data_IF_482235886381
#
_entry.id   IF_482235886381
#
_cell.length_a   1.000
_cell.length_b   1.000
_cell.length_c   1.000
_cell.angle_alpha   90.00
_cell.angle_beta   90.00
_cell.angle_gamma   90.00
#
_symmetry.space_group_name_H-M   'P 1'
#
loop_
_entity.id
_entity.type
_entity.pdbx_description
1 polymer ?
#
# COMPACT_ATOMS: atom_id res chain seq x y z
N UNK A 1 34.48 -17.62 -27.14
CA UNK A 1 34.35 -16.70 -27.39
C UNK A 1 34.99 -15.52 -27.64
N UNK A 2 35.75 -14.92 -28.54
CA UNK A 2 35.73 -13.97 -28.60
C UNK A 2 36.15 -12.66 -28.03
N UNK A 3 36.69 -11.83 -27.67
CA UNK A 3 36.83 -11.18 -26.66
C UNK A 3 36.23 -9.47 -27.89
N UNK A 4 36.18 -9.24 -28.73
CA UNK A 4 35.29 -7.91 -29.21
C UNK A 4 34.07 -8.82 -29.13
N UNK A 5 33.59 -10.45 -29.40
CA UNK A 5 32.17 -10.39 -29.06
C UNK A 5 31.88 -10.13 -27.65
N UNK A 6 32.74 -10.63 -26.44
CA UNK A 6 32.35 -10.39 -25.16
C UNK A 6 31.54 -8.88 -25.16
N UNK A 7 32.68 -7.46 -25.33
CA UNK A 7 32.58 -6.21 -25.36
C UNK A 7 31.27 -6.03 -26.20
N UNK A 8 30.83 -6.55 -27.50
CA UNK A 8 30.03 -6.27 -27.98
C UNK A 8 28.07 -6.80 -27.07
N UNK A 9 28.59 -7.70 -26.24
CA UNK A 9 27.62 -8.42 -24.90
C UNK A 9 27.18 -6.63 -24.22
N UNK A 10 29.03 -6.03 -23.65
CA UNK A 10 28.55 -5.26 -22.40
C UNK A 10 28.15 -3.99 -22.99
N UNK A 11 28.54 -3.73 -24.65
CA UNK A 11 28.63 -2.52 -25.05
C UNK A 11 26.28 -2.21 -25.07
N UNK A 12 26.09 -3.70 -25.81
CA UNK A 12 24.39 -3.54 -26.16
C UNK A 12 23.85 -3.55 -24.47
N UNK A 13 24.73 -3.87 -23.36
CA UNK A 13 23.85 -3.94 -22.12
C UNK A 13 24.16 -2.42 -21.54
N UNK A 14 25.00 -1.91 -21.93
CA UNK A 14 25.41 -0.15 -21.43
C UNK A 14 24.21 0.76 -22.24
N UNK A 15 24.21 0.52 -23.62
CA UNK A 15 22.94 1.17 -23.97
C UNK A 15 21.93 1.02 -23.72
N UNK A 16 21.47 0.09 -23.34
CA UNK A 16 20.14 -0.24 -23.01
C UNK A 16 20.01 0.40 -21.41
N UNK A 17 21.03 0.49 -20.66
CA UNK A 17 21.04 0.75 -19.00
C UNK A 17 20.86 2.25 -19.60
N UNK A 18 21.47 2.93 -20.28
CA UNK A 18 22.29 4.35 -20.46
C UNK A 18 20.37 4.75 -21.12
N UNK A 19 19.82 4.01 -22.06
CA UNK A 19 18.41 4.16 -22.35
C UNK A 19 17.41 4.20 -21.71
N UNK A 20 17.21 3.36 -20.91
CA UNK A 20 16.42 3.50 -19.15
C UNK A 20 16.77 4.36 -18.54
N UNK A 21 17.82 4.59 -18.47
CA UNK A 21 18.08 5.86 -17.32
C UNK A 21 17.69 7.22 -17.90
N UNK A 22 17.74 7.23 -18.87
CA UNK A 22 17.52 9.09 -19.46
C UNK A 22 16.21 8.98 -20.31
N UNK A 23 15.14 7.63 -20.07
CA UNK A 23 13.86 7.83 -20.54
C UNK A 23 13.82 8.10 -22.45
N UNK A 24 14.88 8.13 -22.46
CA UNK A 24 14.66 8.74 -23.66
C UNK A 24 15.09 8.16 -24.86
N UNK A 25 14.50 7.25 -25.16
CA UNK A 25 14.62 6.02 -26.12
C UNK A 25 12.82 5.75 -27.41
N UNK A 26 13.65 5.79 -28.67
CA UNK A 26 12.55 4.64 -29.59
C UNK A 26 12.73 3.45 -30.07
N UNK A 27 11.77 3.28 -29.20
CA UNK A 27 12.14 1.30 -29.34
C UNK A 27 11.66 1.07 -30.59
N UNK A 28 11.56 1.50 -31.68
CA UNK A 28 11.70 0.91 -33.49
C UNK A 28 13.39 0.95 -33.46
N UNK A 29 14.02 2.28 -33.50
CA UNK A 29 15.27 1.99 -33.42
C UNK A 29 16.23 1.40 -32.23
N UNK A 30 15.53 0.97 -31.07
CA UNK A 30 16.52 0.19 -30.17
C UNK A 30 16.72 -1.20 -30.07
N UNK A 31 17.78 -1.60 -29.90
CA UNK A 31 18.16 -3.17 -29.34
C UNK A 31 16.86 -4.08 -28.91
N UNK A 32 16.84 -5.54 -29.52
CA UNK A 32 15.82 -5.93 -28.86
C UNK A 32 16.36 -6.57 -27.15
N UNK A 33 17.37 -6.45 -26.68
CA UNK A 33 17.35 -5.96 -25.47
C UNK A 33 16.87 -5.15 -24.47
N UNK A 34 17.26 -4.06 -25.08
CA UNK A 34 15.93 -2.44 -24.68
C UNK A 34 14.74 -2.61 -24.67
N UNK A 35 14.10 -3.38 -25.84
CA UNK A 35 13.02 -3.73 -26.02
C UNK A 35 12.01 -4.71 -25.21
N UNK A 36 12.98 -5.61 -24.73
CA UNK A 36 12.42 -6.47 -23.82
C UNK A 36 12.86 -6.18 -22.18
N UNK A 37 13.72 -5.13 -22.27
CA UNK A 37 13.51 -4.80 -20.76
C UNK A 37 12.31 -3.80 -20.71
N UNK A 38 11.71 -2.84 -21.56
CA UNK A 38 10.81 -2.43 -21.34
C UNK A 38 9.55 -3.04 -21.37
N UNK A 39 9.30 -4.14 -21.79
CA UNK A 39 8.01 -4.87 -22.13
C UNK A 39 8.19 -5.68 -21.11
N UNK A 40 9.27 -5.75 -20.12
CA UNK A 40 9.80 -6.54 -18.93
C UNK A 40 9.03 -6.15 -17.48
N UNK A 41 9.16 -4.43 -17.90
CA UNK A 41 9.11 -3.76 -17.01
C UNK A 41 10.33 -3.44 -16.12
N UNK A 42 11.53 -3.74 -16.66
CA UNK A 42 12.90 -3.65 -16.13
C UNK A 42 13.49 -2.58 -16.02
N UNK A 43 13.82 -1.96 -14.65
CA UNK A 43 14.99 -0.82 -14.02
C UNK A 43 15.68 -0.78 -14.68
N UNK A 44 16.39 0.64 -15.08
CA UNK A 44 18.33 0.49 -14.89
C UNK A 44 18.61 -0.12 -13.71
N UNK A 45 18.63 -0.51 -12.58
CA UNK A 45 19.17 -0.66 -11.49
C UNK A 45 19.05 -2.50 -11.62
N UNK A 46 18.19 -3.19 -12.23
CA UNK A 46 18.07 -4.42 -12.65
C UNK A 46 18.83 -5.00 -13.38
N UNK A 47 18.45 -3.98 -14.57
CA UNK A 47 19.81 -4.55 -15.38
C UNK A 47 21.24 -3.95 -15.27
N UNK A 48 21.61 -3.08 -14.86
CA UNK A 48 23.11 -2.79 -13.97
C UNK A 48 23.72 -4.25 -13.22
N UNK A 49 22.53 -4.53 -12.08
CA UNK A 49 22.85 -5.98 -11.73
C UNK A 49 23.20 -7.02 -12.46
N UNK A 50 22.01 -7.23 -13.82
CA UNK A 50 22.28 -8.43 -14.42
C UNK A 50 23.83 -8.06 -15.08
N UNK A 51 24.41 -7.15 -15.53
CA UNK A 51 25.65 -6.78 -16.14
C UNK A 51 26.47 -7.01 -15.41
N UNK A 52 26.53 -7.21 -14.14
CA UNK A 52 27.60 -7.32 -13.31
C UNK A 52 27.65 -8.83 -12.81
N UNK A 53 26.19 -9.85 -13.44
CA UNK A 53 26.35 -11.14 -12.83
C UNK A 53 26.76 -11.59 -14.64
N UNK A 54 27.13 -11.11 -15.77
CA UNK A 54 27.40 -11.86 -17.06
C UNK A 54 28.37 -12.73 -16.85
N UNK A 55 29.61 -12.18 -16.31
CA UNK A 55 31.01 -13.23 -15.95
C UNK A 55 30.29 -14.42 -15.33
N UNK A 56 29.52 -14.42 -14.74
CA UNK A 56 29.38 -15.76 -14.07
C UNK A 56 28.56 -16.49 -14.35
N UNK A 57 27.50 -16.02 -15.09
CA UNK A 57 26.57 -16.40 -15.91
C UNK A 57 27.32 -17.03 -17.23
N UNK A 58 28.38 -16.74 -18.13
CA UNK A 58 28.86 -16.73 -18.78
C UNK A 58 30.16 -18.23 -18.38
N UNK A 59 30.41 -18.01 -17.23
CA UNK A 59 30.92 -18.96 -16.55
C UNK A 59 30.46 -20.35 -15.94
N UNK A 60 29.17 -19.97 -15.58
CA UNK A 60 28.22 -21.31 -15.82
C UNK A 60 28.08 -21.66 -16.80
N UNK A 61 27.25 -21.63 -17.98
CA UNK A 61 27.52 -21.98 -19.28
C UNK A 61 28.74 -23.09 -20.24
N UNK A 62 29.89 -22.91 -19.00
CA UNK A 62 31.26 -23.04 -19.74
C UNK A 62 31.48 -21.99 -21.41
N UNK A 63 31.10 -21.27 -20.96
CA UNK A 63 32.08 -20.06 -22.26
C UNK A 63 33.23 -19.40 -21.55
N UNK A 64 34.00 -19.96 -22.44
CA UNK A 64 35.64 -19.35 -22.08
C UNK A 64 35.74 -18.13 -22.94
N UNK A 65 36.87 -17.36 -22.51
CA UNK A 65 37.23 -16.08 -23.57
C UNK A 65 38.45 -16.80 -24.52
N UNK A 66 38.29 -16.40 -25.53
CA UNK A 66 39.19 -17.04 -26.95
C UNK A 66 40.21 -15.59 -26.70
N UNK A 67 41.01 -15.68 -26.43
CA UNK A 67 42.69 -15.11 -26.99
C UNK A 67 42.61 -15.04 -29.10
N UNK A 68 42.78 -13.79 -29.20
CA UNK A 68 42.94 -13.72 -31.21
C UNK A 68 44.40 -15.17 -31.32
N UNK A 69 43.84 -16.16 -32.19
CA UNK A 69 44.77 -16.62 -32.30
C UNK A 69 45.56 -15.73 -33.61
N UNK A 70 47.05 -16.32 -33.10
CA UNK A 70 48.47 -15.91 -34.15
C UNK A 70 48.06 -16.62 -34.97
N UNK A 71 48.37 -16.18 -36.16
CA UNK A 71 48.54 -16.84 -37.49
C UNK A 71 49.61 -17.95 -37.40
N UNK A 72 48.67 -19.33 -38.05
CA UNK A 72 49.57 -20.33 -38.32
C UNK A 72 50.71 -19.93 -39.09
N UNK A 73 52.15 -21.21 -39.26
CA UNK A 73 52.81 -20.22 -40.58
C UNK A 73 52.67 -21.31 -41.30
N UNK A 74 53.05 -20.34 -42.22
CA UNK A 74 52.21 -20.56 -43.82
C UNK A 74 50.60 -20.83 -44.21
N UNK A 75 50.10 -19.93 -43.68
CA UNK A 75 48.79 -20.24 -43.70
C UNK A 75 48.45 -19.41 -45.04
N UNK A 76 47.27 -20.48 -46.02
CA UNK A 76 47.06 -20.01 -46.67
C UNK A 76 45.27 -20.58 -47.03
N UNK A 77 44.74 -20.68 -45.95
CA UNK A 77 43.64 -21.40 -46.18
C UNK A 77 42.26 -20.66 -46.40
N UNK A 78 42.35 -19.47 -46.25
CA UNK A 78 41.28 -18.00 -46.82
C UNK A 78 41.89 -17.18 -47.17
N UNK A 79 41.25 -16.52 -48.12
CA UNK A 79 41.69 -14.86 -48.67
C UNK A 79 40.58 -14.27 -47.52
N UNK A 80 41.66 -13.50 -46.94
CA UNK A 80 40.51 -12.36 -46.14
C UNK A 80 40.10 -11.20 -47.05
N UNK A 81 40.79 -10.37 -47.65
CA UNK A 81 40.22 -9.83 -48.94
C UNK A 81 38.78 -10.06 -50.07
N UNK A 82 38.99 -10.85 -50.11
CA UNK A 82 38.03 -11.80 -51.12
C UNK A 82 37.04 -11.75 -49.75
N UNK A 83 37.20 -12.18 -48.81
CA UNK A 83 36.37 -12.70 -47.56
C UNK A 83 35.62 -11.44 -46.94
N UNK A 84 36.19 -10.53 -46.94
CA UNK A 84 35.94 -9.03 -46.50
C UNK A 84 34.74 -8.51 -47.50
N UNK A 85 35.54 -8.39 -49.12
CA UNK A 85 34.47 -7.81 -49.62
C UNK A 85 32.86 -8.26 -49.99
N UNK A 86 33.10 -9.86 -50.11
CA UNK A 86 31.75 -10.92 -50.91
C UNK A 86 30.69 -10.55 -49.47
N UNK A 87 31.15 -10.42 -47.82
CA UNK A 87 30.75 -10.27 -46.70
C UNK A 87 29.70 -8.45 -46.75
N UNK A 88 30.91 -7.76 -47.40
CA UNK A 88 30.02 -5.97 -47.42
C UNK A 88 29.35 -6.48 -48.65
N UNK A 89 29.20 -6.27 -49.43
CA UNK A 89 28.84 -6.70 -50.83
C UNK A 89 27.14 -7.31 -50.91
N UNK A 90 27.05 -8.99 -49.62
CA UNK A 90 25.67 -9.13 -49.21
C UNK A 90 25.05 -8.25 -48.09
N UNK A 91 25.46 -7.60 -47.14
CA UNK A 91 25.13 -6.23 -46.46
C UNK A 91 24.57 -5.21 -47.11
N UNK A 92 25.37 -4.85 -48.34
CA UNK A 92 24.97 -3.61 -48.90
C UNK A 92 24.03 -3.92 -49.99
N UNK A 93 24.15 -4.80 -50.96
CA UNK A 93 22.77 -5.63 -51.38
C UNK A 93 21.14 -5.55 -50.87
N UNK A 94 21.74 -5.59 -49.22
CA UNK A 94 20.40 -5.98 -48.19
C UNK A 94 19.32 -5.31 -48.03
N UNK A 95 20.50 -3.94 -48.08
CA UNK A 95 19.95 -2.65 -47.42
C UNK A 95 20.07 -1.58 -48.16
N UNK A 96 19.90 -1.78 -49.82
CA UNK A 96 20.15 -0.99 -51.04
C UNK A 96 20.77 0.13 -50.41
N UNK A 97 21.57 0.53 -50.20
CA UNK A 97 22.18 1.67 -49.64
C UNK A 97 23.57 1.57 -49.12
N UNK A 98 24.44 2.65 -49.03
CA UNK A 98 25.75 2.11 -48.20
C UNK A 98 25.66 2.60 -47.09
N UNK A 99 26.97 1.81 -46.57
CA UNK A 99 26.63 1.09 -45.04
C UNK A 99 27.67 2.43 -44.31
N UNK A 100 26.94 2.63 -43.09
CA UNK A 100 27.53 3.23 -42.45
C UNK A 100 28.87 3.34 -41.54
N UNK A 101 29.43 4.16 -40.99
CA UNK A 101 31.28 4.00 -40.33
C UNK A 101 30.67 2.69 -39.38
N UNK A 102 29.79 2.75 -38.48
CA UNK A 102 29.25 1.97 -37.51
C UNK A 102 28.95 0.56 -38.01
N UNK A 103 28.20 0.42 -39.00
CA UNK A 103 28.10 -0.71 -39.47
C UNK A 103 28.93 -1.33 -40.16
N UNK A 104 29.96 -0.54 -40.59
CA UNK A 104 31.39 -1.34 -41.45
C UNK A 104 32.15 -1.78 -39.68
N UNK A 105 31.85 -1.24 -38.79
CA UNK A 105 32.61 -1.52 -37.79
C UNK A 105 32.46 -2.90 -37.19
N UNK A 106 30.96 -2.97 -37.39
CA UNK A 106 30.26 -4.16 -36.76
C UNK A 106 30.64 -5.39 -37.66
N UNK A 107 31.02 -5.42 -39.01
CA UNK A 107 31.34 -6.17 -40.12
C UNK A 107 32.67 -6.53 -40.53
N UNK A 108 33.71 -5.57 -39.85
CA UNK A 108 35.00 -5.72 -39.28
C UNK A 108 35.18 -7.03 -37.78
N UNK A 109 34.07 -6.73 -37.13
CA UNK A 109 34.42 -7.71 -36.20
C UNK A 109 33.46 -9.07 -36.41
N UNK A 110 32.65 -9.11 -37.17
CA UNK A 110 32.08 -10.57 -38.20
C UNK A 110 33.21 -11.47 -38.72
N UNK A 111 34.04 -10.62 -39.94
CA UNK A 111 34.97 -10.80 -40.74
C UNK A 111 36.33 -11.48 -39.66
N UNK A 112 36.45 -10.78 -38.44
CA UNK A 112 37.77 -11.05 -37.96
C UNK A 112 37.29 -12.39 -36.41
N UNK A 113 35.99 -12.29 -36.28
CA UNK A 113 35.68 -13.74 -36.06
C UNK A 113 35.39 -14.77 -36.89
N UNK A 114 35.49 -14.79 -38.07
CA UNK A 114 35.24 -15.54 -38.94
C UNK A 114 36.99 -16.31 -38.98
N UNK A 115 37.67 -15.27 -39.56
CA UNK A 115 39.09 -15.25 -39.93
C UNK A 115 39.50 -15.66 -38.64
N UNK A 116 39.52 -15.96 -37.59
CA UNK A 116 39.82 -16.20 -36.46
C UNK A 116 40.04 -17.54 -35.91
N UNK A 117 38.62 -18.04 -36.34
CA UNK A 117 37.87 -19.39 -36.18
C UNK A 117 38.61 -20.12 -37.19
N UNK A 118 38.96 -19.61 -38.66
CA UNK A 118 40.07 -20.64 -39.84
C UNK A 118 41.73 -20.19 -38.93
N UNK A 119 41.92 -19.71 -38.43
CA UNK A 119 43.36 -19.47 -37.65
C UNK A 119 43.18 -20.77 -36.91
N UNK A 120 42.14 -20.74 -35.69
CA UNK A 120 41.80 -22.06 -34.58
C UNK A 120 42.24 -23.21 -35.56
N UNK A 121 41.34 -23.39 -36.54
CA UNK A 121 41.55 -24.63 -37.29
C UNK A 121 42.95 -25.15 -37.57
N UNK A 122 43.66 -24.45 -38.13
CA UNK A 122 44.89 -24.37 -38.50
C UNK A 122 44.81 -24.19 -40.41
N UNK A 123 46.13 -24.89 -40.85
CA UNK A 123 46.06 -25.01 -42.53
C UNK A 123 45.82 -26.65 -42.85
N UNK A 124 44.44 -27.44 -42.19
CA UNK A 124 44.43 -28.70 -42.29
C UNK A 124 42.67 -28.89 -43.35
N UNK A 125 42.65 -29.29 -43.86
CA UNK A 125 41.15 -29.75 -44.27
C UNK A 125 40.52 -30.22 -43.82
N UNK A 126 39.31 -30.35 -43.12
CA UNK A 126 38.19 -30.71 -42.19
C UNK A 126 37.14 -31.64 -43.17
N UNK A 127 37.19 -32.83 -42.91
CA UNK A 127 36.40 -33.47 -43.30
C UNK A 127 35.14 -33.94 -42.54
N UNK A 128 35.17 -33.71 -41.41
CA UNK A 128 34.07 -34.31 -40.38
C UNK A 128 34.15 -33.35 -39.15
N UNK A 129 32.97 -33.14 -38.27
CA UNK A 129 32.85 -32.55 -36.96
C UNK A 129 33.88 -32.79 -36.17
N UNK A 130 34.74 -34.51 -35.70
CA UNK A 130 35.19 -34.60 -34.88
C UNK A 130 36.61 -34.37 -34.87
N UNK A 131 36.88 -34.53 -36.03
CA UNK A 131 38.35 -33.76 -36.59
C UNK A 131 38.17 -31.73 -36.75
N UNK A 132 37.26 -31.82 -36.16
CA UNK A 132 37.12 -30.15 -36.48
C UNK A 132 37.63 -29.12 -34.95
N UNK A 133 38.40 -28.43 -35.23
CA UNK A 133 39.52 -28.10 -33.91
C UNK A 133 37.98 -26.58 -33.50
N UNK A 134 37.27 -26.15 -34.42
CA UNK A 134 36.92 -25.08 -33.79
C UNK A 134 35.53 -24.38 -35.25
N UNK A 135 34.34 -24.29 -34.47
CA UNK A 135 33.12 -23.76 -35.89
C UNK A 135 32.50 -22.80 -35.12
N UNK A 136 32.72 -21.58 -36.31
CA UNK A 136 31.29 -20.19 -35.73
C UNK A 136 29.92 -20.56 -35.60
N UNK A 137 29.43 -20.17 -34.72
CA UNK A 137 27.85 -20.35 -34.82
C UNK A 137 27.31 -18.96 -34.88
N UNK A 138 26.12 -19.01 -35.76
CA UNK A 138 25.68 -17.75 -35.69
C UNK A 138 24.35 -17.88 -36.01
N UNK A 139 23.28 -16.85 -35.71
CA UNK A 139 21.95 -17.02 -35.99
C UNK A 139 21.85 -16.09 -38.01
N UNK A 140 22.52 -16.05 -37.81
CA UNK A 140 22.78 -14.76 -39.22
C UNK A 140 23.24 -15.35 -40.29
N UNK A 141 21.99 -16.06 -41.00
CA UNK A 141 22.03 -16.84 -42.37
C UNK A 141 22.96 -16.50 -43.46
N UNK A 142 23.04 -15.01 -44.00
CA UNK A 142 24.18 -14.48 -44.71
C UNK A 142 25.28 -14.63 -44.43
N UNK A 143 25.98 -14.52 -43.01
CA UNK A 143 27.33 -14.85 -42.93
C UNK A 143 27.54 -16.24 -42.84
N UNK A 144 26.83 -16.92 -42.19
CA UNK A 144 27.49 -18.42 -42.48
C UNK A 144 26.71 -19.23 -43.64
N UNK A 145 25.83 -17.96 -45.47
CA UNK A 145 25.95 -18.69 -46.48
C UNK A 145 27.99 -18.04 -47.07
N UNK A 146 27.92 -16.94 -46.64
CA UNK A 146 28.86 -16.16 -47.56
C UNK A 146 30.73 -16.54 -46.90
N UNK A 147 30.74 -17.07 -45.92
CA UNK A 147 31.64 -17.31 -45.20
C UNK A 147 32.27 -18.95 -45.58
N UNK A 148 31.93 -19.44 -46.86
CA UNK A 148 31.44 -20.62 -47.10
C UNK A 148 31.73 -20.65 -48.43
N UNK A 149 31.78 -19.71 -49.09
CA UNK A 149 31.99 -19.89 -50.45
C UNK A 149 32.92 -20.18 -51.05
N UNK A 150 33.14 -20.67 -51.95
CA UNK A 150 34.39 -21.76 -52.32
C UNK A 150 35.51 -20.94 -53.26
N UNK A 151 35.25 -19.86 -52.97
CA UNK A 151 36.01 -18.73 -54.15
C UNK A 151 36.88 -18.48 -52.87
N UNK A 152 36.74 -18.25 -51.82
CA UNK A 152 37.49 -17.69 -50.50
C UNK A 152 38.56 -18.75 -49.87
N UNK A 153 38.11 -20.08 -50.38
CA UNK A 153 39.10 -21.34 -49.92
C UNK A 153 39.84 -21.58 -50.54
N UNK A 154 41.47 -21.37 -50.38
CA UNK A 154 42.36 -22.39 -51.52
C UNK A 154 42.06 -23.80 -50.78
N UNK A 155 41.46 -24.64 -50.03
CA UNK A 155 41.19 -25.90 -49.73
C UNK A 155 39.74 -26.02 -49.40
N UNK A 156 39.22 -27.43 -49.93
CA UNK A 156 38.13 -27.81 -49.47
C UNK A 156 37.61 -28.47 -48.51
N UNK A 157 37.18 -27.86 -47.50
CA UNK A 157 36.74 -28.08 -46.26
C UNK A 157 34.54 -28.64 -46.75
N UNK A 158 34.97 -30.01 -45.95
CA UNK A 158 33.44 -30.70 -45.65
C UNK A 158 32.87 -30.21 -44.66
N UNK A 159 33.27 -29.73 -43.80
CA UNK A 159 32.75 -28.65 -42.85
C UNK A 159 33.16 -27.15 -42.62
N UNK A 160 31.84 -26.20 -43.22
CA UNK A 160 31.62 -25.35 -42.77
C UNK A 160 32.75 -24.22 -42.04
N UNK A 161 33.04 -23.33 -42.21
CA UNK A 161 34.13 -22.54 -41.24
C UNK A 161 32.32 -21.73 -39.97
N UNK A 162 31.75 -21.19 -40.75
CA UNK A 162 30.52 -20.53 -39.98
C UNK A 162 29.15 -21.33 -40.47
N UNK A 163 28.83 -21.95 -39.22
CA UNK A 163 27.24 -22.66 -39.37
C UNK A 163 26.13 -21.63 -39.11
N UNK A 164 24.87 -22.01 -39.33
CA UNK A 164 23.97 -21.41 -38.62
C UNK A 164 23.53 -22.81 -37.44
N UNK A 165 23.14 -22.01 -35.96
CA UNK A 165 22.69 -22.66 -35.03
C UNK A 165 21.63 -23.83 -35.53
N UNK A 166 20.84 -23.40 -36.43
CA UNK A 166 19.76 -24.54 -36.43
C UNK A 166 20.23 -25.62 -37.41
N UNK A 167 21.70 -25.48 -37.86
CA UNK A 167 22.23 -26.51 -38.93
C UNK A 167 22.65 -27.30 -37.94
N UNK A 168 23.42 -27.20 -36.97
CA UNK A 168 24.38 -28.05 -36.03
C UNK A 168 23.16 -28.32 -35.20
N UNK A 169 22.27 -27.72 -34.73
CA UNK A 169 21.09 -28.36 -33.98
C UNK A 169 20.66 -29.30 -34.82
N UNK A 170 20.24 -29.50 -36.01
CA UNK A 170 19.83 -30.33 -36.83
C UNK A 170 20.59 -31.41 -36.73
N UNK A 171 21.60 -31.63 -36.81
CA UNK A 171 22.60 -32.63 -36.64
C UNK A 171 22.04 -33.02 -35.55
N UNK A 172 23.30 -32.53 -34.57
CA UNK A 172 22.73 -32.68 -32.98
C UNK A 172 21.19 -33.55 -32.78
N UNK A 173 20.20 -33.22 -33.12
CA UNK A 173 18.96 -33.74 -33.03
C UNK A 173 18.79 -35.02 -33.54
N UNK A 174 19.17 -35.40 -35.04
CA UNK A 174 19.53 -36.14 -35.81
C UNK A 174 20.05 -37.58 -35.28
N UNK A 175 21.37 -37.08 -34.66
CA UNK A 175 22.52 -37.90 -34.60
C UNK A 175 21.96 -38.37 -32.88
N UNK A 176 21.32 -37.32 -32.00
CA UNK A 176 21.25 -37.43 -30.44
C UNK A 176 19.64 -37.87 -30.37
N UNK A 177 19.03 -38.19 -30.70
CA UNK A 177 17.56 -37.93 -30.19
C UNK A 177 17.05 -38.04 -28.91
N UNK A 178 17.99 -39.20 -28.03
CA UNK A 178 17.38 -39.15 -27.01
C UNK A 178 17.89 -38.89 -25.65
N UNK A 179 19.54 -38.24 -26.13
CA UNK A 179 19.96 -37.62 -25.28
C UNK A 179 20.48 -35.99 -24.92
N UNK A 180 19.52 -35.65 -25.65
CA UNK A 180 19.16 -34.12 -25.82
C UNK A 180 17.79 -33.58 -25.74
N UNK A 181 16.80 -34.13 -25.11
CA UNK A 181 15.55 -33.52 -24.53
C UNK A 181 15.71 -32.24 -23.93
N UNK A 182 16.70 -31.78 -23.19
CA UNK A 182 16.56 -30.37 -22.76
C UNK A 182 17.18 -29.25 -23.92
N UNK A 183 17.80 -29.65 -25.52
CA UNK A 183 18.29 -29.24 -25.85
C UNK A 183 17.06 -29.48 -27.06
N UNK A 184 16.25 -30.33 -27.08
CA UNK A 184 14.88 -30.04 -27.64
C UNK A 184 13.61 -29.02 -26.96
N UNK A 185 13.64 -28.91 -25.62
CA UNK A 185 12.78 -27.97 -25.21
C UNK A 185 13.13 -26.85 -24.64
N UNK A 186 14.69 -26.06 -24.81
CA UNK A 186 15.04 -25.22 -25.04
C UNK A 186 14.90 -24.71 -26.77
N UNK A 187 14.90 -25.04 -27.40
CA UNK A 187 14.71 -25.14 -29.25
C UNK A 187 12.72 -24.59 -28.95
N UNK A 188 12.40 -25.57 -28.55
CA UNK A 188 10.99 -25.37 -28.35
C UNK A 188 10.60 -24.16 -27.96
N UNK A 189 10.60 -23.67 -26.94
CA UNK A 189 10.55 -22.89 -26.12
C UNK A 189 11.26 -21.33 -26.43
N UNK A 190 12.18 -21.86 -26.95
CA UNK A 190 12.81 -20.29 -27.81
C UNK A 190 12.24 -20.07 -29.16
N UNK A 191 11.57 -20.93 -29.85
CA UNK A 191 10.70 -20.55 -30.78
C UNK A 191 9.32 -19.72 -30.34
N UNK A 192 8.65 -20.73 -29.28
CA UNK A 192 7.12 -20.42 -28.65
C UNK A 192 7.89 -18.72 -28.11
N UNK A 193 8.86 -18.83 -27.62
CA UNK A 193 9.22 -17.14 -27.24
C UNK A 193 9.08 -16.21 -28.75
N UNK A 194 9.78 -16.71 -29.69
CA UNK A 194 9.61 -15.88 -31.00
C UNK A 194 8.05 -15.11 -31.62
N UNK A 195 7.86 -16.61 -31.55
CA UNK A 195 6.35 -16.46 -31.48
C UNK A 195 5.21 -15.56 -31.15
N UNK A 196 5.43 -15.47 -29.72
CA UNK A 196 4.74 -14.47 -28.60
C UNK A 196 5.53 -13.49 -28.87
N UNK A 197 6.58 -12.98 -29.12
CA UNK A 197 7.37 -12.03 -29.02
C UNK A 197 6.55 -10.88 -29.95
N UNK A 198 6.44 -9.47 -29.87
CA UNK A 198 5.75 -8.94 -30.69
C UNK A 198 6.42 -8.97 -32.22
N UNK A 199 5.99 -8.82 -33.67
CA UNK A 199 6.56 -9.04 -34.67
C UNK A 199 7.74 -7.36 -35.23
N UNK A 200 8.07 -6.82 -34.99
CA UNK A 200 9.24 -5.67 -35.23
C UNK A 200 8.45 -4.96 -36.44
N UNK A 201 7.85 -5.80 -37.44
CA UNK A 201 7.05 -4.51 -38.71
C UNK A 201 6.18 -4.24 -38.08
N UNK A 202 5.15 -4.94 -37.05
CA UNK A 202 3.85 -4.41 -36.12
C UNK A 202 4.10 -3.41 -34.75
N UNK A 203 5.48 -3.41 -34.19
CA UNK A 203 5.60 -2.45 -33.85
C UNK A 203 5.87 -1.05 -34.53
N UNK A 204 6.40 -1.37 -35.34
CA UNK A 204 7.34 -0.06 -36.04
C UNK A 204 5.58 0.69 -36.86
N UNK A 205 4.87 -0.04 -37.26
CA UNK A 205 3.33 0.11 -38.07
C UNK A 205 3.01 1.14 -36.92
N UNK A 206 2.91 0.35 -35.68
CA UNK A 206 1.83 0.95 -34.11
C UNK A 206 3.04 2.22 -34.25
N UNK A 207 3.76 3.05 -33.37
CA UNK A 207 5.10 3.72 -33.97
C UNK A 207 4.82 5.00 -34.35
N UNK A 208 5.30 4.25 -36.00
CA UNK A 208 4.54 5.19 -36.60
C UNK A 208 3.57 5.76 -36.87
N UNK A 209 2.30 5.35 -36.67
CA UNK A 209 0.69 5.27 -36.50
C UNK A 209 0.80 6.49 -35.19
N UNK A 210 1.14 6.01 -34.16
CA UNK A 210 1.03 7.17 -33.01
C UNK A 210 1.62 8.72 -33.16
N UNK A 211 3.45 8.45 -33.88
CA UNK A 211 3.59 9.61 -34.41
C UNK A 211 3.10 10.43 -35.04
N UNK A 212 2.23 9.87 -36.30
CA UNK A 212 1.25 10.56 -36.99
C UNK A 212 0.35 11.06 -36.50
N UNK A 213 -0.54 10.67 -35.56
CA UNK A 213 -1.13 10.99 -34.73
C UNK A 213 -1.35 12.18 -33.95
N UNK A 214 0.40 11.82 -33.16
CA UNK A 214 0.59 13.11 -32.58
C UNK A 214 0.94 14.57 -33.57
N UNK A 215 1.63 14.35 -34.41
CA UNK A 215 1.98 15.28 -35.65
C UNK A 215 0.68 15.62 -35.99
N UNK A 216 -0.43 15.10 -36.14
CA UNK A 216 -1.78 15.58 -36.33
C UNK A 216 -2.84 16.21 -35.21
N UNK A 217 -2.14 16.32 -34.07
CA UNK A 217 -2.55 17.06 -32.96
C UNK A 217 -4.01 15.86 -32.45
N UNK A 218 -4.06 14.85 -32.78
CA UNK A 218 -5.29 13.57 -32.33
C UNK A 218 -4.99 12.88 -31.30
N UNK A 219 -3.96 13.10 -30.92
CA UNK A 219 -3.61 12.53 -29.34
C UNK A 219 -3.11 14.04 -28.60
N UNK A 220 -2.77 14.31 -27.13
CA UNK A 220 -2.35 14.75 -26.73
C UNK A 220 -0.49 14.37 -26.61
N UNK A 221 0.71 15.04 -25.85
CA UNK A 221 1.83 14.90 -25.09
C UNK A 221 1.79 13.76 -24.01
N UNK A 222 0.57 13.76 -23.27
CA UNK A 222 0.78 12.47 -22.38
C UNK A 222 -0.15 11.05 -23.05
N UNK A 223 -0.75 11.46 -24.01
CA UNK A 223 -1.83 10.24 -24.24
C UNK A 223 -0.34 9.35 -25.71
N UNK A 224 0.64 10.21 -26.13
CA UNK A 224 1.58 9.64 -26.60
C UNK A 224 2.93 9.18 -25.51
N UNK A 225 2.57 9.50 -24.70
CA UNK A 225 4.50 9.41 -23.82
C UNK A 225 3.67 7.75 -23.18
N UNK A 226 2.26 7.65 -22.60
CA UNK A 226 1.29 6.66 -22.40
C UNK A 226 1.47 5.39 -23.62
N UNK A 227 1.45 5.13 -24.33
CA UNK A 227 1.31 4.77 -25.46
C UNK A 227 3.20 4.38 -26.14
N UNK A 228 4.13 5.31 -25.60
CA UNK A 228 5.37 4.43 -26.41
C UNK A 228 6.58 4.14 -24.90
N UNK A 229 5.79 4.55 -23.62
CA UNK A 229 6.44 4.11 -22.60
C UNK A 229 5.88 3.09 -21.67
N UNK A 230 5.01 2.54 -21.87
CA UNK A 230 4.08 1.60 -20.93
C UNK A 230 4.05 0.51 -21.89
N UNK A 231 4.07 -0.82 -21.10
CA UNK A 231 4.26 -1.85 -21.62
C UNK A 231 2.83 -2.07 -21.88
N UNK A 232 1.79 -1.76 -20.82
CA UNK A 232 0.47 -2.17 -21.25
C UNK A 232 -0.17 -1.81 -22.53
N UNK A 233 0.54 -0.48 -23.24
CA UNK A 233 0.49 -0.83 -24.67
C UNK A 233 0.77 -1.70 -25.52
N UNK A 234 1.83 -2.26 -25.57
CA UNK A 234 2.52 -3.11 -26.18
C UNK A 234 1.64 -4.85 -25.97
N UNK A 235 1.18 -5.00 -24.64
CA UNK A 235 0.18 -5.94 -24.45
C UNK A 235 -1.07 -5.59 -25.12
N UNK A 236 -1.53 -4.68 -24.79
CA UNK A 236 -3.13 -5.13 -25.79
C UNK A 236 -2.86 -4.62 -27.16
N UNK A 237 -1.63 -3.95 -27.47
CA UNK A 237 -1.07 -4.46 -29.05
C UNK A 237 -1.01 -5.53 -29.24
N UNK A 238 -0.34 -6.39 -28.36
CA UNK A 238 -0.28 -8.16 -29.21
C UNK A 238 -1.57 -8.64 -29.04
N UNK A 239 -2.70 -8.62 -27.85
CA UNK A 239 -3.48 -8.72 -27.85
C UNK A 239 -4.61 -8.96 -29.28
N UNK A 240 -4.73 -7.93 -29.00
CA UNK A 240 -5.36 -6.93 -30.02
C UNK A 240 -5.44 -7.40 -31.91
N UNK A 241 -4.30 -8.01 -31.80
CA UNK A 241 -3.59 -7.99 -33.24
C UNK A 241 -3.02 -9.68 -33.74
N UNK A 242 -3.37 -10.30 -32.02
CA UNK A 242 -2.77 -11.47 -32.33
C UNK A 242 -1.11 -11.77 -32.77
N UNK A 243 -0.65 -10.68 -33.07
CA UNK A 243 0.87 -10.98 -33.41
C UNK A 243 0.72 -10.74 -34.99
N UNK A 244 -0.55 -10.36 -35.58
CA UNK A 244 -0.59 -10.49 -36.91
C UNK A 244 -0.99 -8.56 -37.66
N UNK A 245 0.43 -8.77 -38.48
CA UNK A 245 0.01 -7.06 -38.95
C UNK A 245 -0.91 -6.62 -39.52
N UNK A 246 -1.45 -7.75 -40.56
CA UNK A 246 -2.91 -7.21 -41.22
C UNK A 246 -3.45 -7.21 -40.50
N UNK A 247 -3.99 -7.94 -39.30
CA UNK A 247 -4.99 -7.25 -38.13
C UNK A 247 -4.79 -5.90 -37.71
N UNK A 248 -3.73 -5.50 -38.04
CA UNK A 248 -3.74 -3.85 -37.22
C UNK A 248 -4.39 -2.97 -38.63
N UNK A 249 -5.14 -1.56 -38.00
CA UNK A 249 -5.72 -0.98 -38.41
C UNK A 249 -5.68 0.50 -37.67
N UNK A 250 -6.03 1.16 -38.82
CA UNK A 250 -5.67 3.01 -38.56
C UNK A 250 -6.65 3.22 -37.30
N UNK A 251 -7.54 2.10 -36.36
CA UNK A 251 -8.38 2.40 -34.99
C UNK A 251 -7.73 1.63 -34.12
N UNK A 252 -6.16 0.86 -34.31
CA UNK A 252 -6.15 0.07 -33.54
C UNK A 252 -5.43 0.96 -32.31
N UNK A 253 -4.51 1.83 -32.52
CA UNK A 253 -3.98 2.59 -31.61
C UNK A 253 -4.74 3.73 -31.10
N UNK A 254 -5.99 4.09 -31.41
CA UNK A 254 -7.25 4.62 -30.18
C UNK A 254 -7.57 4.00 -29.78
N UNK A 255 -8.06 2.33 -29.81
CA UNK A 255 -8.93 1.58 -29.19
C UNK A 255 -7.75 1.31 -28.21
N UNK A 256 -6.54 0.86 -28.13
CA UNK A 256 -5.70 0.73 -26.80
C UNK A 256 -5.78 1.69 -26.22
N UNK A 257 -5.62 2.71 -26.39
CA UNK A 257 -5.69 4.49 -25.80
C UNK A 257 -6.91 4.18 -25.03
N UNK A 258 -8.44 3.82 -25.19
CA UNK A 258 -9.58 4.35 -24.82
C UNK A 258 -9.32 2.96 -23.55
N UNK A 259 -9.05 1.67 -24.11
CA UNK A 259 -8.59 0.79 -22.74
C UNK A 259 -7.19 0.96 -21.90
N UNK A 260 -6.22 2.14 -22.33
CA UNK A 260 -5.72 2.27 -21.22
C UNK A 260 -6.53 3.63 -20.19
N UNK A 261 -6.93 4.75 -20.96
CA UNK A 261 -8.00 5.23 -20.25
C UNK A 261 -9.30 4.67 -19.41
N UNK A 262 -9.62 4.00 -19.94
CA UNK A 262 -10.50 3.17 -18.47
C UNK A 262 -10.04 2.39 -17.80
N UNK A 263 -9.22 1.73 -17.60
CA UNK A 263 -8.03 0.82 -16.80
C UNK A 263 -7.72 2.09 -15.79
N UNK A 264 -7.14 3.07 -15.95
CA UNK A 264 -6.74 4.26 -15.40
C UNK A 264 -8.41 4.92 -14.57
N UNK A 265 -9.28 4.96 -14.93
CA UNK A 265 -10.25 5.25 -14.75
C UNK A 265 -11.09 4.81 -13.75
N UNK A 266 -10.69 2.96 -13.46
CA UNK A 266 -11.32 2.02 -12.97
C UNK A 266 -10.45 1.84 -11.65
N UNK A 267 -9.49 1.90 -11.67
CA UNK A 267 -8.44 1.68 -10.64
C UNK A 267 -8.39 3.23 -9.97
N UNK A 268 -8.97 4.52 -10.44
CA UNK A 268 -9.08 5.82 -9.62
C UNK A 268 -10.46 5.52 -9.23
N UNK A 269 -11.83 4.89 -9.18
CA UNK A 269 -13.01 4.87 -9.12
C UNK A 269 -12.46 3.83 -7.58
N UNK A 270 -11.78 2.63 -7.85
CA UNK A 270 -11.43 1.90 -7.16
C UNK A 270 -10.71 2.03 -5.57
N UNK A 271 -10.12 3.01 -6.22
CA UNK A 271 -8.63 3.58 -5.41
C UNK A 271 -9.26 4.26 -4.15
N UNK A 272 -10.82 5.37 -4.91
CA UNK A 272 -11.28 6.01 -4.04
C UNK A 272 -12.96 5.72 -2.81
N UNK A 273 -13.04 4.71 -3.55
CA UNK A 273 -14.25 3.25 -2.84
C UNK A 273 -13.53 2.52 -1.46
N UNK A 274 -12.43 2.52 -2.20
CA UNK A 274 -11.04 1.50 -0.95
C UNK A 274 -10.93 2.83 0.29
N UNK A 275 -10.63 4.04 -0.28
CA UNK A 275 -10.20 5.20 0.68
C UNK A 275 -11.71 5.82 1.68
N UNK A 276 -12.98 5.67 0.95
CA UNK A 276 -14.43 6.00 1.65
C UNK A 276 -14.81 4.79 2.55
N UNK A 277 -14.17 3.49 1.65
CA UNK A 277 -14.14 2.13 3.02
C UNK A 277 -13.47 2.29 4.32
N UNK A 278 -12.32 2.98 4.04
CA UNK A 278 -12.18 3.39 4.96
C UNK A 278 -12.14 4.21 6.02
N UNK A 279 -12.81 5.26 4.99
CA UNK A 279 -13.22 6.09 6.16
C UNK A 279 -14.63 6.22 6.89
N UNK A 280 -15.09 5.52 6.44
CA UNK A 280 -16.49 5.06 7.06
C UNK A 280 -16.49 3.82 8.16
N UNK A 281 -14.96 3.28 7.92
CA UNK A 281 -14.34 2.14 9.08
C UNK A 281 -14.04 2.75 10.37
N UNK A 282 -13.54 3.89 9.76
CA UNK A 282 -12.95 4.86 10.79
C UNK A 282 -14.00 5.86 11.72
N UNK A 283 -14.84 6.40 10.98
CA UNK A 283 -16.24 6.82 11.67
C UNK A 283 -17.27 6.42 12.40
N UNK A 284 -17.50 4.64 12.06
CA UNK A 284 -17.82 3.66 12.84
C UNK A 284 -17.35 3.66 13.84
N UNK A 285 -15.77 3.57 14.26
CA UNK A 285 -15.12 3.18 15.14
C UNK A 285 -15.36 4.00 15.79
N UNK A 286 -15.14 5.13 15.71
CA UNK A 286 -15.20 6.74 16.22
C UNK A 286 -16.51 6.66 17.24
N UNK A 287 -17.55 6.30 16.26
CA UNK A 287 -19.43 6.80 16.89
C UNK A 287 -19.49 5.51 18.02
N UNK A 288 -18.67 3.87 17.95
CA UNK A 288 -18.58 3.29 18.28
C UNK A 288 -18.33 3.51 20.32
N UNK A 289 -16.66 4.79 20.39
CA UNK A 289 -15.93 4.78 20.86
C UNK A 289 -16.91 5.95 21.97
N UNK A 290 -17.38 6.51 21.18
CA UNK A 290 -18.40 7.47 21.65
C UNK A 290 -19.62 7.42 22.01
N UNK A 291 -20.39 6.29 21.94
CA UNK A 291 -21.30 5.51 22.27
C UNK A 291 -21.05 5.14 23.26
N UNK A 292 -20.20 4.03 23.33
CA UNK A 292 -19.34 3.47 25.02
C UNK A 292 -19.10 4.93 25.99
N UNK A 293 -18.26 5.74 25.59
CA UNK A 293 -18.16 6.73 26.48
C UNK A 293 -19.45 7.72 26.81
N UNK A 294 -20.22 7.66 26.34
CA UNK A 294 -21.66 7.87 26.59
C UNK A 294 -22.56 7.42 27.65
N UNK A 295 -22.23 5.46 27.11
CA UNK A 295 -23.09 4.45 27.98
C UNK A 295 -22.50 4.51 29.66
N UNK A 296 -21.51 4.70 29.33
CA UNK A 296 -20.11 4.80 30.63
C UNK A 296 -20.65 6.13 31.63
N UNK A 297 -20.53 7.07 31.11
CA UNK A 297 -20.72 8.34 31.63
C UNK A 297 -22.15 8.64 32.09
N UNK A 298 -23.46 7.79 31.05
CA UNK A 298 -24.78 7.42 31.81
C UNK A 298 -24.89 6.98 33.04
N UNK A 299 -24.29 5.41 33.28
CA UNK A 299 -24.28 4.45 34.06
C UNK A 299 -24.12 5.36 35.34
N UNK A 300 -22.62 6.50 35.13
CA UNK A 300 -21.86 7.07 36.26
C UNK A 300 -23.22 7.96 36.57
N UNK A 301 -23.94 8.75 36.25
CA UNK A 301 -24.58 9.57 36.35
C UNK A 301 -25.96 8.71 37.14
N UNK A 302 -26.27 7.52 36.54
CA UNK A 302 -27.30 6.98 37.76
C UNK A 302 -27.12 6.42 38.47
N UNK A 303 -25.73 5.93 39.20
CA UNK A 303 -25.18 5.81 40.22
C UNK A 303 -24.93 7.00 41.30
N UNK A 304 -24.84 8.56 40.30
CA UNK A 304 -24.85 9.38 41.27
C UNK A 304 -26.42 9.83 41.75
N UNK A 305 -27.05 9.79 40.82
CA UNK A 305 -28.82 9.98 41.04
C UNK A 305 -29.34 8.83 42.34
N UNK A 306 -29.16 7.71 42.10
CA UNK A 306 -29.21 6.58 43.12
C UNK A 306 -28.75 6.80 44.92
N UNK A 307 -27.72 7.88 45.11
CA UNK A 307 -26.81 8.24 45.95
C UNK A 307 -27.41 9.55 46.21
N UNK A 308 -27.93 10.40 45.07
CA UNK A 308 -28.78 11.37 45.64
C UNK A 308 -29.91 10.97 46.59
N UNK A 309 -30.55 10.23 45.87
CA UNK A 309 -32.33 9.82 46.30
C UNK A 309 -31.49 9.15 47.67
N UNK A 310 -30.93 8.13 48.29
CA UNK A 310 -30.63 8.36 49.28
C UNK A 310 -30.06 8.94 50.05
N UNK A 311 -29.57 9.64 49.56
CA UNK A 311 -29.55 10.14 50.75
C UNK A 311 -30.95 11.50 51.05
N UNK A 312 -31.14 12.05 50.29
CA UNK A 312 -32.44 12.44 50.45
C UNK A 312 -33.66 11.74 51.73
N UNK A 313 -33.55 10.45 50.92
CA UNK A 313 -34.53 9.24 51.84
C UNK A 313 -33.95 9.89 53.42
N UNK A 314 -32.46 9.59 53.40
CA UNK A 314 -31.82 10.22 55.24
C UNK A 314 -32.08 11.20 55.70
N UNK A 315 -31.96 12.28 54.66
CA UNK A 315 -32.69 13.56 55.48
C UNK A 315 -34.18 13.94 55.37
N UNK A 316 -34.67 12.69 54.93
CA UNK A 316 -35.93 12.81 55.18
C UNK A 316 -36.72 11.80 56.65
N UNK A 317 -35.91 10.94 56.62
CA UNK A 317 -36.28 10.05 57.80
C UNK A 317 -35.55 10.90 59.33
N UNK A 318 -34.35 12.06 58.97
CA UNK A 318 -33.95 12.68 60.42
C UNK A 318 -35.21 14.09 60.50
N UNK A 319 -35.82 14.28 59.46
CA UNK A 319 -36.54 14.99 59.67
C UNK A 319 -38.01 14.74 60.24
N UNK A 320 -38.14 13.37 60.12
CA UNK A 320 -39.24 12.88 60.73
C UNK A 320 -38.99 12.61 61.77
N UNK A 321 -37.79 12.14 62.37
CA UNK A 321 -37.30 12.01 63.52
C UNK A 321 -38.00 13.13 64.45
N UNK A 322 -37.08 14.40 63.96
CA UNK A 322 -37.22 15.48 65.27
C UNK A 322 -38.50 15.98 64.50
N UNK A 323 -39.40 15.90 63.95
CA UNK A 323 -40.95 16.37 64.00
C UNK A 323 -41.57 15.63 64.95
N UNK A 324 -41.06 14.37 65.56
CA UNK A 324 -42.09 13.48 66.13
C UNK A 324 -41.24 13.83 67.71
N UNK A 325 -40.06 13.96 67.69
CA UNK A 325 -39.52 14.03 69.28
C UNK A 325 -39.95 15.70 69.66
N UNK A 326 -39.84 16.85 69.12
CA UNK A 326 -40.82 18.23 68.94
C UNK A 326 -41.64 18.46 69.67
N UNK A 327 -42.44 17.22 68.69
CA UNK A 327 -43.96 17.19 69.40
C UNK A 327 -44.18 16.01 70.96
N UNK A 328 -43.52 15.08 70.86
CA UNK A 328 -43.53 14.41 72.23
C UNK A 328 -42.99 16.03 73.73
N UNK A 329 -41.74 16.23 73.10
CA UNK A 329 -41.12 17.52 73.94
C UNK A 329 -41.99 18.85 74.40
N UNK A 330 -42.74 19.66 73.24
CA UNK A 330 -44.01 20.22 73.40
C UNK A 330 -45.04 19.80 74.13
N UNK A 331 -45.83 18.76 74.06
CA UNK A 331 -46.63 17.75 74.60
C UNK A 331 -46.13 17.78 76.66
N UNK A 332 -44.90 17.33 76.65
CA UNK A 332 -44.73 17.38 77.94
C UNK A 332 -44.56 18.61 79.00
N UNK A 333 -43.65 19.33 77.49
CA UNK A 333 -43.96 21.15 78.28
C UNK A 333 -45.47 21.66 78.93
N UNK A 334 -46.07 20.56 77.59
CA UNK A 334 -47.61 21.93 78.34
C UNK A 334 -48.58 20.55 79.14
N UNK A 335 -48.07 19.28 79.71
CA UNK A 335 -48.48 18.81 80.73
C UNK A 335 -48.15 19.54 82.14
N UNK A 336 -46.72 19.74 82.13
CA UNK A 336 -46.61 20.13 83.11
C UNK A 336 -46.58 21.38 83.66
N UNK A 337 -47.11 22.86 82.37
CA UNK A 337 -48.11 23.95 83.13
C UNK A 337 -49.78 23.91 83.26
N UNK A 338 -49.79 22.51 82.72
CA UNK A 338 -51.21 22.42 83.23
C UNK A 338 -51.57 21.96 84.39
N UNK A 339 -50.32 21.15 84.66
CA UNK A 339 -50.45 20.66 86.27
C UNK A 339 -50.12 22.06 87.59
N UNK A 340 -49.60 22.58 86.43
CA UNK A 340 -48.97 23.80 87.41
C UNK A 340 -49.99 24.25 87.71
N UNK A 341 -50.82 24.99 86.39
CA UNK A 341 -52.13 25.73 86.81
C UNK A 341 -53.04 25.04 87.74
N UNK A 342 -53.45 23.83 87.63
CA UNK A 342 -54.46 22.89 88.09
C UNK A 342 -53.83 22.89 89.51
N UNK A 343 -52.78 23.00 89.81
CA UNK A 343 -52.58 22.47 91.84
C UNK A 343 -52.69 24.44 91.99
N UNK A 344 -52.56 25.17 91.01
CA UNK A 344 -52.70 26.28 91.65
C UNK A 344 -54.04 27.00 91.79
N UNK A 345 -54.81 26.40 91.00
CA UNK A 345 -56.44 26.26 90.98
C UNK A 345 -57.19 25.83 92.48
N UNK A 346 -56.10 24.35 92.44
CA UNK A 346 -56.89 23.83 93.43
C UNK A 346 -56.79 23.89 95.02
N UNK A 347 -55.43 24.55 95.33
CA UNK A 347 -54.71 25.67 96.04
C UNK A 347 -55.66 26.87 96.25
N UNK A 348 -56.33 27.39 95.61
CA UNK A 348 -57.12 28.60 95.85
C UNK A 348 -58.71 28.12 96.05
N UNK A 349 -59.13 26.96 96.02
CA UNK A 349 -60.73 26.65 95.74
C UNK A 349 -60.37 25.70 98.10
N UNK A 350 -59.49 25.38 98.00
CA UNK A 350 -59.83 24.39 99.33
C UNK A 350 -58.14 25.08 100.36
N UNK A 351 -57.79 25.83 100.36
CA UNK A 351 -57.07 27.07 101.90
C UNK A 351 -58.27 27.31 102.16
N UNK A 352 -58.63 26.97 104.15
CA UNK A 352 -58.70 27.68 104.77
C UNK A 352 -59.03 29.48 104.97
N UNK A 353 -59.67 30.36 104.92
CA UNK A 353 -59.72 31.54 104.99
C UNK A 353 -58.46 32.13 106.23
N UNK A 354 -58.54 31.15 107.05
CA UNK A 354 -57.38 31.45 108.47
C UNK A 354 -55.99 31.87 107.87
N UNK A 355 -55.51 30.88 106.53
CA UNK A 355 -54.04 30.94 106.35
C UNK A 355 -53.84 32.12 105.51
N UNK A 356 -54.96 33.04 104.75
CA UNK A 356 -54.41 34.26 104.04
C UNK A 356 -54.09 34.88 104.76
N UNK A 357 -54.79 35.27 106.26
CA UNK A 357 -53.88 36.77 107.17
C UNK A 357 -52.48 36.84 107.51
N UNK A 358 -51.55 36.01 106.44
CA UNK A 358 -50.79 36.16 107.39
C UNK A 358 -49.13 36.62 106.64
N UNK A 359 -49.30 36.95 105.17
CA UNK A 359 -48.04 37.41 104.48
C UNK A 359 -48.50 38.39 103.74
N UNK A 360 -48.84 39.77 103.82
CA UNK A 360 -49.21 40.97 102.34
C UNK A 360 -48.40 40.41 100.72
N UNK A 361 -47.12 39.52 101.02
CA UNK A 361 -46.49 38.91 99.82
C UNK A 361 -47.34 38.22 98.76
N UNK A 362 -47.82 37.51 99.89
CA UNK A 362 -48.50 35.67 99.24
C UNK A 362 -50.26 37.10 98.36
N UNK A 363 -50.27 37.88 98.69
CA UNK A 363 -51.74 38.79 97.74
C UNK A 363 -50.89 39.43 96.82
N UNK A 364 -50.05 39.64 96.48
CA UNK A 364 -49.13 39.90 95.36
C UNK A 364 -48.90 38.80 94.52
N UNK A 365 -48.53 37.70 94.93
CA UNK A 365 -48.03 36.43 94.17
C UNK A 365 -49.75 35.56 93.42
N UNK A 366 -50.17 35.85 94.07
CA UNK A 366 -52.08 35.75 93.87
C UNK A 366 -52.47 36.73 92.76
N UNK A 367 -52.36 37.83 93.04
CA UNK A 367 -52.94 39.23 91.97
C UNK A 367 -52.28 38.68 90.68
N UNK A 368 -50.79 38.23 90.63
CA UNK A 368 -49.75 37.73 89.59
C UNK A 368 -50.12 36.68 89.22
N UNK A 369 -50.78 35.67 89.62
CA UNK A 369 -51.65 34.38 88.72
C UNK A 369 -52.62 34.59 89.03
N UNK A 370 -53.78 35.61 89.01
CA UNK A 370 -54.89 35.91 88.60
C UNK A 370 -54.89 36.68 87.03
N UNK A 371 -53.98 37.57 87.12
CA UNK A 371 -53.72 37.99 86.07
C UNK A 371 -52.91 37.65 85.32
N UNK A 372 -51.90 36.44 85.57
CA UNK A 372 -51.29 35.33 84.50
C UNK A 372 -52.26 34.61 83.87
N UNK A 373 -53.36 34.17 84.45
CA UNK A 373 -54.36 32.92 84.51
C UNK A 373 -55.17 33.86 82.96
N UNK A 374 -55.87 35.29 84.06
CA UNK A 374 -56.74 36.25 82.61
C UNK A 374 -55.83 36.41 81.69
N UNK A 375 -54.57 36.66 81.25
CA UNK A 375 -53.80 36.70 80.50
C UNK A 375 -53.39 35.48 79.67
N UNK A 376 -53.48 34.39 80.37
CA UNK A 376 -53.77 32.99 79.90
C UNK A 376 -55.22 32.95 79.02
N UNK A 377 -56.39 33.08 79.78
CA UNK A 377 -57.48 32.79 78.96
C UNK A 377 -57.39 33.76 78.26
N UNK A 378 -57.26 35.17 77.75
CA UNK A 378 -56.98 36.44 76.83
C UNK A 378 -55.95 35.35 75.44
N UNK A 379 -54.94 34.93 76.10
CA UNK A 379 -54.06 34.59 74.90
C UNK A 379 -54.80 33.00 74.47
N UNK A 380 -55.44 32.15 75.17
CA UNK A 380 -56.14 31.03 74.59
C UNK A 380 -57.01 31.24 73.60
N UNK A 381 -57.83 32.79 73.75
CA UNK A 381 -58.91 33.19 72.96
C UNK A 381 -58.46 34.24 72.31
N UNK A 382 -56.64 34.51 71.68
CA UNK A 382 -56.45 35.50 70.81
C UNK A 382 -56.00 34.26 69.68
N UNK A 383 -55.92 32.57 69.74
CA UNK A 383 -55.45 31.65 68.70
C UNK A 383 -54.26 31.60 69.17
N UNK A 384 -54.30 29.96 70.70
CA UNK A 384 -53.11 29.30 70.51
C UNK A 384 -52.29 28.69 69.59
N UNK A 385 -53.01 29.14 68.33
CA UNK A 385 -52.18 28.68 67.60
C UNK A 385 -50.77 29.02 66.84
N UNK A 386 -50.06 30.26 67.43
CA UNK A 386 -49.05 30.91 66.74
C UNK A 386 -47.90 30.72 68.01
N UNK A 387 -48.22 30.63 69.16
CA UNK A 387 -47.38 30.33 70.19
C UNK A 387 -46.50 29.02 70.17
N UNK A 388 -47.60 27.80 69.99
CA UNK A 388 -46.99 26.66 69.84
C UNK A 388 -46.42 26.32 68.33
N UNK A 389 -46.64 27.11 67.54
CA UNK A 389 -46.03 26.92 66.19
C UNK A 389 -44.50 27.52 66.40
N UNK A 390 -44.56 28.44 67.38
CA UNK A 390 -43.56 29.32 67.12
C UNK A 390 -42.35 28.13 68.16
N UNK A 391 -43.24 27.88 69.46
CA UNK A 391 -41.89 26.84 70.32
C UNK A 391 -41.81 25.98 69.27
N UNK A 392 -42.89 24.93 68.63
CA UNK A 392 -42.39 23.69 68.04
C UNK A 392 -41.59 23.78 67.20
N UNK A 393 -41.49 24.60 66.63
CA UNK A 393 -40.69 25.69 65.57
C UNK A 393 -39.17 25.68 65.80
N UNK A 394 -39.58 26.28 67.37
CA UNK A 394 -37.96 26.72 67.45
C UNK A 394 -37.25 25.47 68.81
N UNK A 395 -37.87 24.53 69.11
CA UNK A 395 -37.91 23.12 69.49
C UNK A 395 -37.07 22.00 68.24
N UNK A 396 -38.57 22.19 66.96
CA UNK A 396 -37.58 21.59 66.10
C UNK A 396 -36.13 22.48 65.46
N UNK A 397 -36.04 23.21 64.73
CA UNK A 397 -34.46 24.20 64.88
C UNK A 397 -33.44 23.44 65.50
N UNK A 398 -34.11 23.36 66.54
CA UNK A 398 -32.25 23.51 67.88
C UNK A 398 -32.14 22.28 67.48
N UNK A 399 -33.40 21.00 67.99
CA UNK A 399 -32.91 19.74 67.93
C UNK A 399 -32.47 19.39 66.55
N UNK A 400 -33.11 19.40 65.32
CA UNK A 400 -32.56 19.42 63.56
C UNK A 400 -31.39 19.92 63.49
N UNK A 401 -30.78 20.96 64.45
CA UNK A 401 -29.32 21.28 64.53
C UNK A 401 -28.32 20.69 64.89
N UNK A 402 -28.86 20.38 65.87
CA UNK A 402 -27.97 19.32 67.02
C UNK A 402 -28.13 18.01 66.38
N UNK A 403 -28.68 17.65 65.84
CA UNK A 403 -28.94 16.26 64.77
C UNK A 403 -27.79 16.07 63.18
N UNK A 404 -28.00 17.35 62.82
CA UNK A 404 -27.23 17.40 61.61
C UNK A 404 -25.81 17.83 62.22
N UNK A 405 -25.28 18.23 63.35
CA UNK A 405 -23.81 17.92 64.30
C UNK A 405 -23.57 16.75 64.20
N UNK A 406 -24.36 15.92 65.03
CA UNK A 406 -24.26 14.45 65.21
C UNK A 406 -23.94 14.22 63.70
N UNK A 407 -24.83 13.77 63.12
CA UNK A 407 -24.66 12.88 61.72
C UNK A 407 -23.83 13.42 60.75
N UNK A 408 -23.27 15.22 61.18
CA UNK A 408 -22.05 15.42 59.93
C UNK A 408 -20.92 15.49 60.33
N UNK A 409 -20.91 14.48 61.41
CA UNK A 409 -19.16 14.26 61.92
C UNK A 409 -18.44 15.20 62.06
N UNK A 410 -18.26 16.98 62.59
CA UNK A 410 -17.94 17.78 63.05
C UNK A 410 -18.48 18.48 64.30
#
# INVERSE_FOLDING_TARGET
MFQHNINEVYTTLDDAIQRLLSKNYDLRKSSRLLKMAVSEGLTYTQMQAMKSNVAEVMSSWGIVEQEVPNLPANYTDIDMELLTSIITDAYTHKHTRELFNHEMSMLDKDVDSITYTYRLRGNAAIYNLKGCKALMLTTNRIIATMSNDERINTKKHQIPVCSTDVFISSILWSNYPNGNDQLNRKLLISECYNTIQLDDSLMIRFYEDIKKKKLASSITENQYLELTATNLALTLLGDKTQNDINAYTDRTANEILEIIEREHKEEVDNAKKEGENKLNEFIAKSESEKAELIADSNSQLQAKDETISGLQDTINQTDNFCRKVATMLTNIIMSIFAIILFVGFFAKRYMPDSIWNIHEVFKWFWYIIDALLSMWAFLSWMGWTYGFKNLKSIIFNKIHCLTKKLVMGK
#
